data_IF_175934671487
#
_entry.id   IF_175934671487
#
_cell.length_a   1.000
_cell.length_b   1.000
_cell.length_c   1.000
_cell.angle_alpha   90.00
_cell.angle_beta   90.00
_cell.angle_gamma   90.00
#
_symmetry.space_group_name_H-M   'P 1'
#
loop_
_entity.id
_entity.type
_entity.pdbx_description
1 polymer ?
#
# COMPACT_ATOMS: atom_id res chain seq x y z
N UNK A 1 -28.20 2.87 -11.75
CA UNK A 1 -27.31 3.23 -10.50
C UNK A 1 -26.55 3.74 -10.42
N UNK A 2 -26.36 5.21 -9.63
CA UNK A 2 -25.01 5.59 -9.41
C UNK A 2 -24.47 5.08 -8.19
N UNK A 3 -23.43 4.13 -8.36
CA UNK A 3 -22.84 3.45 -7.57
C UNK A 3 -21.58 5.17 -6.92
N UNK A 4 -22.35 5.62 -5.81
CA UNK A 4 -21.25 6.79 -5.32
C UNK A 4 -20.15 5.89 -4.85
N UNK A 5 -19.10 7.32 -5.49
CA UNK A 5 -17.85 6.84 -5.15
C UNK A 5 -17.57 7.35 -4.14
N UNK A 6 -17.06 6.55 -3.05
CA UNK A 6 -16.78 6.87 -1.23
C UNK A 6 -15.43 7.05 -1.62
N UNK A 7 -15.55 8.38 -1.00
CA UNK A 7 -13.93 8.76 -1.47
C UNK A 7 -13.55 8.28 0.02
N UNK A 8 -12.60 7.64 0.09
CA UNK A 8 -12.12 7.29 1.86
C UNK A 8 -10.91 7.60 1.77
N UNK A 9 -10.88 8.48 3.01
CA UNK A 9 -9.87 9.46 3.97
C UNK A 9 -8.86 8.40 4.87
N UNK A 10 -7.83 8.69 4.73
CA UNK A 10 -6.87 7.39 6.01
C UNK A 10 -7.28 8.89 7.82
N UNK A 11 -7.50 8.03 8.69
CA UNK A 11 -8.21 8.62 10.02
C UNK A 11 -6.91 7.80 11.14
N UNK A 12 -5.80 7.11 10.78
CA UNK A 12 -5.06 6.34 11.48
C UNK A 12 -5.99 4.91 12.74
N UNK A 13 -6.92 5.23 12.46
CA UNK A 13 -7.54 4.38 13.66
C UNK A 13 -7.58 3.00 13.00
N UNK A 14 -7.94 2.06 13.72
CA UNK A 14 -7.15 0.14 13.50
C UNK A 14 -7.87 -0.24 12.13
N UNK A 15 -9.25 0.34 12.25
CA UNK A 15 -10.36 0.44 10.88
C UNK A 15 -9.36 0.64 9.48
N UNK A 16 -9.16 2.20 9.64
CA UNK A 16 -8.28 2.41 8.32
C UNK A 16 -7.23 1.76 8.24
N UNK A 17 -6.80 1.32 8.94
CA UNK A 17 -4.79 0.88 8.90
C UNK A 17 -5.54 -0.21 8.32
N UNK A 18 -6.17 -1.68 8.65
CA UNK A 18 -6.71 -2.70 8.19
C UNK A 18 -7.19 -2.19 6.68
N UNK A 19 -7.70 -1.23 6.86
CA UNK A 19 -8.74 -1.11 5.45
C UNK A 19 -7.31 -0.51 4.29
N UNK A 20 -6.28 0.16 4.55
CA UNK A 20 -5.50 0.83 3.92
C UNK A 20 -4.51 -0.63 3.30
N UNK A 21 -4.00 -1.56 4.53
CA UNK A 21 -3.38 -2.35 4.37
C UNK A 21 -4.35 -4.37 3.32
N UNK A 22 -5.84 -4.07 3.24
CA UNK A 22 -6.23 -4.79 2.20
C UNK A 22 -6.31 -4.30 0.66
N UNK A 23 -6.29 -2.26 1.08
CA UNK A 23 -6.15 -1.75 -0.62
C UNK A 23 -4.46 -1.94 -1.40
N UNK A 24 -3.68 -2.12 -0.44
CA UNK A 24 -2.24 -2.59 -1.03
C UNK A 24 -2.32 -4.08 -1.32
N UNK A 25 -3.00 -4.92 -1.34
CA UNK A 25 -2.98 -6.20 -1.16
C UNK A 25 -3.42 -6.01 -2.51
N UNK A 26 -5.05 -5.86 -2.71
CA UNK A 26 -5.79 -5.69 -3.69
C UNK A 26 -4.92 -5.45 -5.09
N UNK A 27 -4.46 -3.72 -4.85
CA UNK A 27 -3.66 -3.49 -5.75
C UNK A 27 -2.45 -4.10 -6.05
N UNK A 28 -1.55 -5.27 -5.47
CA UNK A 28 -0.40 -5.84 -5.95
C UNK A 28 -0.86 -7.42 -6.67
N UNK A 29 -2.03 -7.81 -6.22
CA UNK A 29 -2.78 -8.83 -6.98
C UNK A 29 -3.55 -8.01 -7.93
N UNK A 30 -4.38 -6.89 -8.69
CA UNK A 30 -5.00 -6.55 -9.55
C UNK A 30 -3.59 -5.66 -10.50
N UNK A 31 -2.47 -6.37 -10.32
CA UNK A 31 -1.47 -5.75 -11.27
C UNK A 31 -0.62 -6.80 -11.41
N UNK A 32 -0.66 -7.81 -10.94
CA UNK A 32 -0.51 -9.44 -11.00
C UNK A 32 0.71 -9.32 -10.27
N UNK A 33 1.16 -8.88 -9.03
CA UNK A 33 2.05 -9.27 -7.98
C UNK A 33 1.93 -10.09 -7.19
N UNK A 34 2.64 -11.03 -7.59
CA UNK A 34 2.62 -12.39 -6.34
C UNK A 34 3.71 -11.65 -5.03
N UNK A 35 2.54 -12.19 -4.02
CA UNK A 35 3.49 -12.16 -2.48
C UNK A 35 2.77 -12.74 -1.72
N UNK A 36 3.95 -13.53 -0.96
CA UNK A 36 3.18 -14.26 0.41
C UNK A 36 2.46 -13.46 1.15
N UNK A 37 3.18 -12.54 1.74
CA UNK A 37 2.79 -11.48 3.50
C UNK A 37 2.49 -9.71 2.68
N UNK A 38 1.76 -9.04 3.00
CA UNK A 38 1.76 -7.81 3.09
C UNK A 38 0.86 -7.55 5.09
N UNK A 39 1.99 -6.79 5.05
CA UNK A 39 1.82 -6.34 6.85
C UNK A 39 1.70 -4.82 6.47
N UNK A 40 1.05 -3.94 7.69
CA UNK A 40 0.83 -2.72 7.82
C UNK A 40 1.02 -2.66 9.05
N UNK A 41 1.59 -1.57 9.54
CA UNK A 41 2.15 -1.15 11.26
C UNK A 41 2.34 -0.01 11.26
N UNK A 42 1.77 0.54 12.32
CA UNK A 42 2.30 2.22 12.96
C UNK A 42 3.23 2.07 13.60
N UNK A 43 4.53 2.34 13.32
CA UNK A 43 5.62 2.75 14.33
C UNK A 43 5.81 4.39 15.24
N UNK A 44 5.37 3.98 16.82
CA UNK A 44 5.13 5.05 17.90
C UNK A 44 3.93 6.43 16.95
N UNK A 45 3.30 6.04 16.31
CA UNK A 45 1.91 6.80 15.84
C UNK A 45 3.09 7.91 14.54
N UNK A 46 3.87 7.85 14.48
CA UNK A 46 4.53 9.12 13.59
C UNK A 46 4.76 8.26 12.28
N UNK A 47 4.79 6.98 12.41
CA UNK A 47 5.57 6.68 10.75
C UNK A 47 4.32 5.43 10.74
N UNK A 48 3.65 5.55 9.24
CA UNK A 48 3.43 4.08 8.67
C UNK A 48 4.69 3.25 8.02
N UNK A 49 5.03 1.99 8.40
CA UNK A 49 5.40 1.01 7.94
C UNK A 49 4.70 -0.15 7.11
N UNK A 50 5.06 0.06 5.49
CA UNK A 50 4.07 -1.16 4.84
C UNK A 50 5.76 -2.61 4.35
N UNK A 51 5.28 -3.53 5.11
CA UNK A 51 6.02 -5.22 4.11
C UNK A 51 5.10 -5.61 3.84
N UNK A 52 6.11 -5.72 2.43
CA UNK A 52 5.97 -7.15 1.20
C UNK A 52 6.72 -7.81 1.16
N UNK A 53 6.46 -8.92 1.34
CA UNK A 53 7.35 -10.42 1.69
C UNK A 53 6.72 -10.92 -0.39
N UNK A 54 7.16 -10.80 -1.05
CA UNK A 54 6.79 -11.61 -2.30
C UNK A 54 7.24 -12.75 -2.49
N UNK A 55 6.70 -13.41 -3.99
CA UNK A 55 6.20 -14.64 -4.12
C UNK A 55 7.86 -15.35 -3.94
N UNK A 56 9.31 -14.68 -4.17
CA UNK A 56 10.61 -15.12 -4.59
C UNK A 56 11.19 -14.55 -3.05
N UNK A 57 10.74 -14.71 -1.84
CA UNK A 57 11.03 -14.18 -0.38
C UNK A 57 11.77 -13.31 -0.22
N UNK A 58 11.69 -11.91 -1.07
CA UNK A 58 12.42 -10.69 -1.13
C UNK A 58 11.45 -9.83 -0.09
N UNK A 59 12.13 -9.24 0.40
CA UNK A 59 11.42 -8.29 1.64
C UNK A 59 11.67 -6.62 1.21
N UNK A 60 10.61 -6.11 1.03
CA UNK A 60 10.47 -4.90 0.32
C UNK A 60 9.65 -4.12 1.68
N UNK A 61 10.04 -2.75 2.17
CA UNK A 61 9.83 -1.73 3.41
C UNK A 61 9.73 -0.79 2.68
N UNK A 62 8.45 0.23 3.13
CA UNK A 62 8.18 1.31 2.17
C UNK A 62 7.90 2.10 3.88
N UNK A 63 8.47 3.42 4.08
CA UNK A 63 7.98 3.77 5.25
C UNK A 63 7.40 5.36 5.03
N UNK A 64 6.54 5.95 5.74
CA UNK A 64 6.05 7.03 5.20
C UNK A 64 5.66 8.00 6.38
N UNK A 65 5.55 9.21 6.91
CA UNK A 65 4.81 10.09 8.10
C UNK A 65 3.56 9.96 7.67
N UNK A 66 2.94 9.38 9.27
CA UNK A 66 1.59 9.35 9.54
C UNK A 66 0.71 10.77 9.29
N UNK A 67 1.46 11.62 9.62
CA UNK A 67 0.79 12.90 9.46
C UNK A 67 0.49 13.33 8.40
N UNK A 68 1.44 12.98 7.39
CA UNK A 68 1.38 13.41 5.87
C UNK A 68 0.36 12.46 5.24
N UNK A 69 -0.08 11.36 5.27
CA UNK A 69 -0.84 10.98 5.12
C UNK A 69 -2.14 10.97 5.58
N UNK A 70 -2.32 10.93 6.87
CA UNK A 70 -3.77 11.45 7.26
C UNK A 70 -4.60 12.57 6.05
N UNK A 71 -6.03 12.57 6.35
CA UNK A 71 -6.65 13.28 5.14
C UNK A 71 -6.40 12.84 3.35
N UNK A 72 -5.49 11.82 3.34
CA UNK A 72 -5.20 11.48 1.87
C UNK A 72 -6.25 10.89 1.50
N UNK A 73 -6.45 10.27 0.30
CA UNK A 73 -7.46 9.38 -0.36
C UNK A 73 -6.52 7.95 -0.55
N UNK A 74 -7.42 7.12 0.18
CA UNK A 74 -6.32 5.50 0.31
C UNK A 74 -5.88 4.97 -1.17
N UNK A 75 -6.63 5.28 -2.13
CA UNK A 75 -5.93 5.23 -3.38
C UNK A 75 -4.51 5.66 -3.68
N UNK A 76 -5.10 7.29 -3.80
CA UNK A 76 -3.20 7.86 -3.62
C UNK A 76 -2.10 7.48 -3.19
N UNK A 77 -2.32 7.06 -1.98
CA UNK A 77 -0.98 6.84 -0.86
C UNK A 77 -0.77 5.11 -1.36
N UNK A 78 -1.58 4.44 -2.35
CA UNK A 78 -1.18 3.13 -2.52
C UNK A 78 -0.46 2.97 -3.35
N UNK A 79 -0.93 3.98 -4.48
CA UNK A 79 -0.38 4.50 -5.68
C UNK A 79 1.19 4.84 -5.66
N UNK A 80 0.76 6.00 -4.84
CA UNK A 80 2.37 6.77 -4.82
C UNK A 80 3.05 5.64 -4.43
N UNK A 81 2.83 4.63 -3.26
CA UNK A 81 4.18 3.80 -2.80
C UNK A 81 4.27 2.94 -3.68
N UNK A 82 3.22 1.77 -4.50
CA UNK A 82 3.79 0.70 -5.07
C UNK A 82 3.99 1.27 -6.25
N UNK A 83 3.64 2.21 -7.10
CA UNK A 83 3.68 1.99 -8.54
C UNK A 83 5.29 2.63 -8.99
N UNK A 84 6.50 2.94 -8.12
CA UNK A 84 7.52 2.64 -7.89
C UNK A 84 8.28 1.70 -7.96
N UNK A 85 7.83 0.73 -7.07
CA UNK A 85 8.36 -0.77 -6.98
C UNK A 85 8.07 -1.44 -8.22
N UNK A 86 6.41 -0.84 -8.68
CA UNK A 86 6.34 -1.91 -10.39
C UNK A 86 6.98 -1.62 -11.70
N UNK A 87 7.26 -0.35 -11.51
CA UNK A 87 8.08 0.68 -12.64
C UNK A 87 9.63 -0.14 -12.55
N UNK A 88 10.39 -0.71 -11.49
CA UNK A 88 11.40 -1.17 -11.38
C UNK A 88 11.60 -2.39 -11.32
N UNK A 89 10.66 -3.03 -11.03
CA UNK A 89 10.11 -4.58 -11.09
C UNK A 89 9.91 -4.93 -13.00
N UNK A 90 9.19 -4.34 -13.64
CA UNK A 90 9.45 -3.95 -15.35
C UNK A 90 10.50 -3.92 -16.05
N UNK A 91 11.43 -3.30 -15.67
CA UNK A 91 12.42 -2.80 -16.01
C UNK A 91 13.68 -3.22 -15.84
N UNK A 92 13.45 -4.39 -15.13
CA UNK A 92 14.14 -6.47 -14.97
C UNK A 92 13.68 -7.13 -16.00
N UNK A 93 12.22 -7.32 -16.62
CA UNK A 93 12.40 -8.61 -17.15
C UNK A 93 12.35 -7.82 -18.85
N UNK A 94 12.63 -6.69 -19.14
CA UNK A 94 12.88 -6.45 -20.67
C UNK A 94 14.48 -6.11 -21.04
N UNK A 95 15.30 -6.97 -19.59
CA UNK A 95 16.98 -7.12 -19.93
C UNK A 95 16.71 -8.69 -20.05
#
# INVERSE_FOLDING_TARGET
MKVGLIMRFLDLSELSIKRLSNAFVNYLEGNGVGHHKVALTLDNSEQIVLMIEDKYDRMHMFSWEAAGAIGQEMNDIVKSTIDPMLEKMKSREER
#
